data_IF_267830774211
#
_entry.id   IF_267830774211
#
_cell.length_a   1.000
_cell.length_b   1.000
_cell.length_c   1.000
_cell.angle_alpha   90.00
_cell.angle_beta   90.00
_cell.angle_gamma   90.00
#
_symmetry.space_group_name_H-M   'P 1'
#
loop_
_entity.id
_entity.type
_entity.pdbx_description
1 polymer ?
#
# COMPACT_ATOMS: atom_id res chain seq x y z
N UNK A 1 -0.43 5.03 27.67
CA UNK A 1 -0.58 5.52 26.03
C UNK A 1 0.47 4.16 26.16
N UNK A 2 0.19 3.41 25.40
CA UNK A 2 1.05 2.38 24.61
C UNK A 2 1.46 2.83 23.62
N UNK A 3 2.78 3.70 23.00
CA UNK A 3 3.35 3.88 21.85
C UNK A 3 3.26 3.36 21.11
N UNK A 4 2.43 3.41 19.42
CA UNK A 4 3.25 2.33 18.62
C UNK A 4 4.52 2.64 17.78
N UNK A 5 5.50 1.82 17.71
CA UNK A 5 6.82 2.48 17.07
C UNK A 5 6.89 2.85 15.79
N UNK A 6 6.49 1.81 15.37
CA UNK A 6 6.05 2.54 13.56
C UNK A 6 5.22 3.82 13.54
N UNK A 7 4.56 4.50 14.40
CA UNK A 7 3.71 5.96 14.44
C UNK A 7 4.71 6.78 14.39
N UNK A 8 5.53 6.46 15.67
CA UNK A 8 6.69 7.22 15.99
C UNK A 8 7.84 7.43 14.87
N UNK A 9 7.95 6.04 14.10
CA UNK A 9 9.12 6.15 13.25
C UNK A 9 8.47 7.70 11.84
N UNK A 10 7.04 6.86 11.50
CA UNK A 10 6.58 7.71 10.53
C UNK A 10 6.32 9.43 10.96
N UNK A 11 6.01 9.79 12.49
CA UNK A 11 6.09 11.26 12.40
C UNK A 11 7.74 11.62 12.49
N UNK A 12 8.93 11.04 13.02
CA UNK A 12 9.88 11.18 12.57
C UNK A 12 10.10 11.79 11.09
N UNK A 13 9.66 10.92 10.26
CA UNK A 13 9.97 10.85 9.33
C UNK A 13 9.46 12.29 8.31
N UNK A 14 8.11 12.61 9.16
CA UNK A 14 7.31 13.55 8.76
C UNK A 14 8.11 15.34 9.22
N UNK A 15 8.67 15.01 10.40
CA UNK A 15 9.25 15.82 11.14
C UNK A 15 10.47 16.61 10.72
N UNK A 16 11.41 15.25 9.49
CA UNK A 16 12.85 15.68 8.98
C UNK A 16 12.65 15.56 7.47
N UNK A 17 11.66 15.27 6.56
CA UNK A 17 12.01 15.38 5.50
C UNK A 17 12.56 13.86 5.12
N UNK A 18 13.24 12.72 5.84
CA UNK A 18 14.22 12.00 5.45
C UNK A 18 13.77 10.87 6.45
N UNK A 19 14.12 9.49 5.35
CA UNK A 19 14.02 7.97 6.33
C UNK A 19 15.36 7.65 6.86
N UNK A 20 16.54 7.79 7.08
CA UNK A 20 17.36 7.71 7.58
C UNK A 20 18.03 8.34 8.90
N UNK A 21 17.66 7.45 9.66
CA UNK A 21 18.07 8.05 11.69
C UNK A 21 18.92 7.47 12.51
N UNK A 22 19.64 7.98 12.68
CA UNK A 22 20.58 7.55 14.11
C UNK A 22 19.55 6.46 15.05
N UNK A 23 19.74 5.45 15.87
CA UNK A 23 19.06 4.67 16.88
C UNK A 23 19.43 5.45 17.91
N UNK A 24 20.06 6.35 18.48
CA UNK A 24 20.15 7.07 19.38
C UNK A 24 18.44 8.10 19.48
N UNK A 25 18.45 8.68 18.12
CA UNK A 25 17.65 9.45 17.83
C UNK A 25 16.35 9.21 17.89
N UNK A 26 15.93 7.94 17.79
CA UNK A 26 14.87 7.51 17.38
C UNK A 26 14.67 6.64 19.10
N UNK A 27 15.64 6.20 20.18
CA UNK A 27 15.08 6.03 21.26
C UNK A 27 14.70 7.14 21.90
N UNK A 28 15.34 8.73 22.62
CA UNK A 28 15.09 9.54 22.51
C UNK A 28 13.77 10.21 22.22
N UNK A 29 13.38 9.88 21.03
CA UNK A 29 12.14 10.28 19.93
C UNK A 29 11.13 9.67 21.08
N UNK A 30 11.15 8.46 21.61
CA UNK A 30 10.16 7.41 22.25
C UNK A 30 10.16 7.97 23.60
N UNK A 31 11.19 7.72 24.12
CA UNK A 31 11.50 8.28 25.91
C UNK A 31 12.98 9.09 26.28
N UNK A 32 13.00 10.41 26.62
CA UNK A 32 14.44 11.04 27.13
C UNK A 32 14.97 10.30 27.48
N UNK A 33 14.65 9.10 28.48
CA UNK A 33 15.77 7.99 29.47
C UNK A 33 16.21 7.28 28.55
N UNK A 34 15.47 7.21 27.34
CA UNK A 34 16.19 5.89 26.45
C UNK A 34 17.43 6.04 25.74
N UNK A 35 18.30 4.83 25.72
CA UNK A 35 19.27 4.63 24.53
C UNK A 35 19.34 3.74 23.54
N UNK A 36 20.73 3.27 22.91
CA UNK A 36 20.40 2.50 21.89
C UNK A 36 20.54 1.15 22.21
N UNK A 37 20.33 0.32 23.64
CA UNK A 37 20.35 -0.57 24.36
C UNK A 37 19.23 -1.22 24.23
N UNK A 38 18.35 -0.31 24.80
CA UNK A 38 17.01 0.12 25.08
C UNK A 38 15.69 -0.08 24.23
N UNK A 39 16.23 0.04 22.72
CA UNK A 39 15.00 -0.18 21.95
C UNK A 39 15.68 -1.21 20.72
N UNK A 40 17.00 -2.17 21.38
CA UNK A 40 17.30 -2.84 20.51
C UNK A 40 16.58 -4.01 19.93
N UNK A 41 15.58 -4.93 21.12
CA UNK A 41 14.73 -5.55 20.86
C UNK A 41 13.27 -5.29 20.07
N UNK A 42 13.14 -3.70 20.10
CA UNK A 42 12.02 -3.58 19.17
C UNK A 42 12.77 -3.04 18.12
N UNK A 43 13.72 -2.68 17.87
CA UNK A 43 14.09 -2.62 15.82
C UNK A 43 14.74 -4.31 15.74
N UNK A 44 14.95 -4.94 16.42
CA UNK A 44 14.48 -6.45 15.74
C UNK A 44 13.59 -6.73 15.49
N UNK A 45 12.35 -6.51 15.94
CA UNK A 45 10.83 -7.06 15.27
C UNK A 45 10.64 -6.01 14.32
N UNK A 46 10.87 -4.73 14.50
CA UNK A 46 10.44 -4.05 13.38
C UNK A 46 11.37 -4.13 12.15
N UNK A 47 12.37 -4.72 12.65
CA UNK A 47 13.63 -5.04 11.25
C UNK A 47 12.62 -6.65 10.75
N UNK A 48 12.30 -7.62 11.51
CA UNK A 48 11.52 -8.74 11.25
C UNK A 48 10.21 -8.65 10.40
N UNK A 49 9.57 -7.61 11.03
CA UNK A 49 7.94 -7.45 10.52
C UNK A 49 8.18 -6.10 8.77
N UNK A 50 9.73 -6.17 8.65
CA UNK A 50 10.17 -4.77 7.25
C UNK A 50 9.97 -3.68 7.22
N UNK A 51 8.97 -3.43 8.51
CA UNK A 51 9.07 -2.08 8.82
C UNK A 51 10.37 -1.07 8.62
N UNK A 52 11.97 -1.74 8.86
CA UNK A 52 13.08 -0.62 8.47
C UNK A 52 14.21 -1.77 8.40
N UNK A 53 15.28 -0.83 7.60
CA UNK A 53 16.38 -1.46 7.98
C UNK A 53 17.42 -1.02 9.06
N UNK A 54 18.19 -1.74 9.27
CA UNK A 54 19.11 -1.74 10.24
C UNK A 54 20.32 -1.92 10.34
N UNK A 55 21.59 -0.89 10.47
CA UNK A 55 22.59 -1.27 10.73
C UNK A 55 23.28 -0.98 11.75
N UNK A 56 23.87 -2.11 12.26
CA UNK A 56 24.11 -2.41 14.02
C UNK A 56 25.92 -1.80 14.15
N UNK A 57 26.15 -1.85 13.18
CA UNK A 57 27.99 -1.31 13.13
C UNK A 57 27.76 0.38 13.53
N UNK A 58 27.17 0.91 12.72
CA UNK A 58 26.50 2.12 12.29
C UNK A 58 25.64 3.19 12.65
N UNK A 59 25.05 1.82 13.81
CA UNK A 59 23.69 2.48 14.58
C UNK A 59 22.59 3.64 13.72
N UNK A 60 22.71 3.16 12.39
CA UNK A 60 21.48 3.49 11.65
C UNK A 60 20.55 2.47 11.27
N UNK A 61 19.15 3.49 11.16
CA UNK A 61 18.02 2.83 10.72
C UNK A 61 17.21 3.10 9.20
N UNK A 62 16.97 2.85 8.68
CA UNK A 62 16.27 3.64 7.22
C UNK A 62 15.01 3.04 7.38
N UNK A 63 14.30 3.56 7.56
CA UNK A 63 12.77 3.58 7.76
C UNK A 63 12.30 3.45 5.99
N UNK A 64 11.35 2.16 6.11
CA UNK A 64 10.96 1.67 4.93
C UNK A 64 9.75 1.91 4.39
N UNK A 65 9.14 2.35 2.89
CA UNK A 65 7.93 3.06 2.56
C UNK A 65 6.44 2.02 3.30
N UNK A 66 6.66 0.41 3.50
CA UNK A 66 6.13 0.19 4.09
C UNK A 66 5.74 0.51 5.52
N UNK A 67 6.03 1.32 6.60
CA UNK A 67 6.16 2.06 7.36
C UNK A 67 4.84 2.85 7.36
N UNK A 68 5.30 3.51 6.30
CA UNK A 68 4.22 5.04 6.00
C UNK A 68 2.98 4.21 5.36
N UNK A 69 2.93 3.12 4.91
CA UNK A 69 1.79 3.04 3.97
C UNK A 69 0.97 2.31 5.27
N UNK A 70 2.04 1.48 5.88
CA UNK A 70 0.87 1.29 7.03
C UNK A 70 0.32 1.97 8.07
N UNK A 71 0.90 2.90 8.11
CA UNK A 71 0.10 4.36 8.85
C UNK A 71 -0.82 5.18 8.58
N UNK A 72 -0.48 5.56 6.77
CA UNK A 72 -1.68 5.45 6.06
C UNK A 72 -2.58 5.24 5.68
N UNK A 73 -2.78 4.00 5.79
CA UNK A 73 -3.72 3.08 5.73
C UNK A 73 -4.52 2.68 6.72
N UNK A 74 -3.84 3.14 8.07
CA UNK A 74 -4.43 2.69 9.42
C UNK A 74 -5.09 4.42 9.95
N UNK A 75 -4.95 5.14 9.49
CA UNK A 75 -5.56 6.22 9.62
C UNK A 75 -6.49 6.66 8.30
N UNK A 76 -6.96 5.48 7.07
CA UNK A 76 -7.73 5.95 6.49
C UNK A 76 -7.56 6.98 5.50
N UNK A 77 -6.22 7.05 4.76
CA UNK A 77 -5.75 8.00 4.34
C UNK A 77 -5.07 7.25 3.09
N UNK A 78 -4.81 5.72 3.30
CA UNK A 78 -4.76 4.69 1.94
C UNK A 78 -5.44 4.15 2.19
N UNK A 79 -6.88 4.33 1.52
CA UNK A 79 -7.64 3.37 1.02
C UNK A 79 -7.80 2.85 0.03
N UNK A 80 -7.32 1.52 -0.05
CA UNK A 80 -7.35 0.80 -1.08
C UNK A 80 -8.94 1.13 -1.35
N UNK A 81 -9.02 1.54 -2.46
CA UNK A 81 -10.40 1.96 -3.56
C UNK A 81 -10.77 0.99 -3.99
N UNK A 82 -11.45 -0.20 -3.31
CA UNK A 82 -12.36 -1.20 -3.92
C UNK A 82 -13.13 -0.61 -5.12
N UNK A 83 -12.51 -0.95 -6.61
CA UNK A 83 -13.65 -0.62 -7.65
C UNK A 83 -13.78 -1.84 -7.86
N UNK A 84 -15.73 -1.73 -7.48
CA UNK A 84 -16.35 -3.18 -8.08
C UNK A 84 -16.98 -2.39 -9.37
N UNK A 85 -16.81 -3.45 -10.31
CA UNK A 85 -17.34 -3.03 -11.72
C UNK A 85 -17.95 -4.46 -11.98
N UNK A 86 -19.44 -4.02 -12.51
CA UNK A 86 -20.44 -5.32 -12.82
C UNK A 86 -20.32 -5.23 -14.61
N UNK A 87 -19.58 -6.58 -15.06
CA UNK A 87 -19.29 -6.38 -16.63
C UNK A 87 -20.82 -7.70 -16.94
N UNK A 88 -21.18 -7.08 -17.92
CA UNK A 88 -22.15 -8.41 -18.65
C UNK A 88 -22.03 -8.33 -20.00
N UNK A 89 -21.43 -8.95 -20.60
CA UNK A 89 -21.16 -9.31 -22.12
C UNK A 89 -21.29 -10.39 -22.28
N UNK A 90 -21.24 -11.29 -23.50
CA UNK A 90 -21.10 -12.36 -24.22
C UNK A 90 -20.20 -13.19 -24.45
N UNK A 91 -18.99 -11.74 -24.27
CA UNK A 91 -17.61 -12.23 -24.85
C UNK A 91 -16.43 -12.01 -23.32
N UNK A 92 -15.35 -11.72 -23.35
CA UNK A 92 -14.60 -12.21 -22.26
C UNK A 92 -14.66 -10.89 -21.78
N UNK A 93 -15.25 -10.66 -19.92
CA UNK A 93 -15.19 -9.52 -19.29
C UNK A 93 -14.04 -9.05 -18.72
N UNK A 94 -12.37 -8.86 -18.99
CA UNK A 94 -11.57 -8.50 -18.91
C UNK A 94 -10.28 -9.12 -19.32
N UNK A 95 -9.24 -8.17 -19.88
CA UNK A 95 -8.06 -8.81 -20.58
C UNK A 95 -7.27 -8.14 -19.80
N UNK A 96 -5.70 -8.53 -19.84
CA UNK A 96 -4.64 -7.98 -18.72
C UNK A 96 -3.26 -7.82 -18.97
N UNK A 97 -2.81 -7.17 -19.95
CA UNK A 97 -1.76 -7.11 -20.63
C UNK A 97 -0.54 -7.15 -19.34
N UNK A 98 0.43 -7.91 -19.02
CA UNK A 98 0.89 -8.43 -18.31
C UNK A 98 2.72 -7.56 -18.12
N UNK A 99 2.72 -6.60 -19.79
CA UNK A 99 3.88 -5.88 -19.61
C UNK A 99 3.95 -4.64 -19.70
N UNK A 100 2.65 -4.25 -19.37
CA UNK A 100 2.16 -2.80 -19.01
C UNK A 100 1.28 -2.67 -17.55
N UNK A 101 0.66 -3.80 -17.47
CA UNK A 101 -0.26 -3.93 -16.61
C UNK A 101 -1.53 -3.10 -16.61
N UNK A 102 -1.90 -2.98 -18.28
CA UNK A 102 -2.96 -2.24 -18.82
C UNK A 102 -4.34 -3.40 -18.14
N UNK A 103 -5.44 -3.21 -17.56
CA UNK A 103 -6.56 -4.18 -17.77
C UNK A 103 -8.01 -3.34 -18.88
N UNK A 104 -7.86 -4.05 -19.63
CA UNK A 104 -9.03 -3.75 -20.81
C UNK A 104 -10.48 -4.54 -20.11
N UNK A 105 -11.60 -4.01 -20.18
CA UNK A 105 -12.63 -4.44 -19.20
C UNK A 105 -13.98 -4.23 -20.02
N UNK A 106 -14.57 -5.39 -20.69
CA UNK A 106 -15.77 -5.19 -21.80
C UNK A 106 -17.03 -5.20 -20.72
N UNK A 107 -17.97 -4.25 -21.93
CA UNK A 107 -19.35 -4.50 -21.20
C UNK A 107 -19.72 -3.89 -19.85
N UNK A 108 -19.22 -2.70 -19.27
CA UNK A 108 -19.23 -2.54 -18.38
C UNK A 108 -20.36 -1.83 -17.91
N UNK A 109 -21.50 -2.23 -16.97
CA UNK A 109 -22.53 -1.84 -16.81
C UNK A 109 -22.42 -0.61 -15.63
N UNK A 110 -22.04 -0.56 -14.58
CA UNK A 110 -21.93 0.68 -13.23
C UNK A 110 -19.77 0.17 -12.91
N UNK A 111 -19.72 0.86 -12.56
CA UNK A 111 -18.29 1.25 -11.60
C UNK A 111 -19.21 1.70 -10.11
N UNK A 112 -17.95 1.14 -9.06
CA UNK A 112 -18.42 1.69 -8.00
C UNK A 112 -17.01 2.07 -7.88
N UNK A 113 -17.14 3.12 -6.76
CA UNK A 113 -15.48 3.70 -6.35
C UNK A 113 -15.77 3.56 -4.60
N UNK A 114 -14.58 3.03 -3.43
CA UNK A 114 -14.98 2.76 -2.60
C UNK A 114 -14.27 4.64 -1.80
N UNK A 115 -15.93 4.81 -0.88
CA UNK A 115 -15.72 5.67 0.15
C UNK A 115 -15.14 7.45 0.58
N UNK A 116 -14.90 7.99 -0.14
CA UNK A 116 -15.08 9.47 0.00
C UNK A 116 -15.67 10.09 -0.34
N UNK A 117 -16.71 10.11 -1.23
CA UNK A 117 -17.83 10.29 -1.86
C UNK A 117 -18.47 9.52 -2.60
N UNK A 118 -19.87 8.83 -2.98
CA UNK A 118 -20.49 8.05 -3.47
C UNK A 118 -20.58 8.89 -4.30
N UNK A 119 -19.91 8.53 -6.25
CA UNK A 119 -19.72 8.41 -7.27
C UNK A 119 -19.98 7.32 -7.52
N UNK A 120 -21.37 7.61 -8.54
CA UNK A 120 -21.72 6.64 -9.72
C UNK A 120 -21.20 7.27 -11.08
N UNK A 121 -20.70 6.42 -11.67
CA UNK A 121 -20.21 6.69 -13.27
C UNK A 121 -20.62 5.89 -13.63
N UNK A 122 -21.76 6.11 -14.31
CA UNK A 122 -22.13 5.63 -16.01
C UNK A 122 -21.36 5.74 -17.54
N UNK A 123 -20.16 4.71 -17.79
CA UNK A 123 -19.52 4.67 -18.96
C UNK A 123 -20.20 4.90 -20.06
N UNK A 124 -20.00 5.96 -21.00
CA UNK A 124 -20.82 6.44 -22.02
C UNK A 124 -20.01 5.65 -23.14
N UNK A 125 -20.29 4.59 -23.86
CA UNK A 125 -19.59 3.59 -25.14
C UNK A 125 -18.68 2.20 -24.08
N UNK A 126 -19.85 1.35 -22.82
CA UNK A 126 -19.37 0.23 -22.44
C UNK A 126 -17.61 0.22 -22.49
N UNK A 127 -16.54 1.00 -22.06
CA UNK A 127 -15.15 0.46 -22.53
C UNK A 127 -14.87 1.50 -21.55
N UNK A 128 -13.83 1.20 -20.58
CA UNK A 128 -12.90 1.66 -19.28
C UNK A 128 -11.73 1.09 -19.22
N UNK A 129 -10.75 2.07 -19.34
CA UNK A 129 -9.22 1.77 -19.07
C UNK A 129 -8.96 2.00 -17.71
N UNK A 130 -8.33 1.16 -16.84
CA UNK A 130 -7.88 0.75 -15.44
C UNK A 130 -6.66 0.67 -15.48
N UNK A 131 -5.86 1.47 -14.42
CA UNK A 131 -4.27 1.21 -14.13
C UNK A 131 -4.30 0.31 -13.18
N UNK A 132 -4.42 -1.06 -12.54
CA UNK A 132 -4.05 -2.13 -11.48
C UNK A 132 -3.32 -1.11 -10.54
N UNK A 133 -4.89 -1.43 -9.20
CA UNK A 133 -3.95 -1.47 -8.23
C UNK A 133 -5.76 -2.61 -7.82
N UNK A 134 -5.29 -3.60 -7.23
CA UNK A 134 -6.36 -4.80 -6.49
C UNK A 134 -7.78 -4.83 -7.50
N UNK A 135 -8.34 -5.48 -8.78
CA UNK A 135 -9.53 -5.96 -8.85
C UNK A 135 -10.01 -7.50 -8.38
N UNK A 136 -10.90 -7.25 -7.91
CA UNK A 136 -11.54 -8.78 -7.84
C UNK A 136 -12.87 -8.59 -8.52
N UNK A 137 -13.10 -9.79 -9.67
CA UNK A 137 -14.09 -10.28 -9.82
C UNK A 137 -15.00 -11.37 -9.63
N UNK A 138 -16.13 -11.02 -9.59
CA UNK A 138 -17.18 -11.95 -9.58
C UNK A 138 -17.90 -12.21 -10.50
N UNK A 139 -17.67 -13.20 -11.46
CA UNK A 139 -17.91 -14.13 -12.32
C UNK A 139 -16.98 -14.56 -13.41
N UNK A 140 -16.25 -16.37 -13.38
CA UNK A 140 -15.50 -16.69 -13.84
C UNK A 140 -15.33 -16.88 -15.30
N UNK A 141 -14.58 -16.32 -15.89
CA UNK A 141 -13.99 -16.51 -17.48
C UNK A 141 -13.19 -15.07 -17.65
N UNK A 142 -11.89 -15.80 -17.09
CA UNK A 142 -10.70 -14.92 -17.40
C UNK A 142 -9.77 -15.39 -18.83
N UNK A 143 -9.95 -15.32 -19.20
CA UNK A 143 -8.79 -15.77 -20.24
C UNK A 143 -7.63 -15.37 -20.32
N UNK A 144 -6.91 -15.76 -19.29
CA UNK A 144 -5.21 -15.87 -19.69
C UNK A 144 -4.79 -16.21 -21.07
N UNK A 145 -4.10 -15.30 -21.53
CA UNK A 145 -3.03 -15.42 -22.85
C UNK A 145 -2.01 -15.51 -22.02
N UNK A 146 -1.10 -16.77 -22.46
CA UNK A 146 -0.24 -17.19 -22.25
C UNK A 146 0.59 -17.49 -23.72
N UNK A 147 1.31 -16.48 -24.36
CA UNK A 147 1.95 -16.88 -25.82
C UNK A 147 3.52 -17.32 -25.60
N UNK A 148 3.42 -18.42 -25.61
CA UNK A 148 5.06 -19.16 -26.33
C UNK A 148 5.29 -18.34 -27.89
N UNK A 149 6.55 -18.24 -27.80
CA UNK A 149 7.13 -17.56 -28.85
C UNK A 149 6.47 -16.08 -29.99
#
# INVERSE_FOLDING_TARGET
MNYNPVMVLQRMVQDKDRRDFYVKDIAKRMNVNYNSSTINRMLYRLRADGYIKHNEETEEVYVRAKTTRQVMANKGFIDYDNIYMTSKTSDANAELDLKNYNMDVNGIKNVLLSDSNYVVVFPNKERWIARAQAIKFQDRRVKRLSRDR
#
